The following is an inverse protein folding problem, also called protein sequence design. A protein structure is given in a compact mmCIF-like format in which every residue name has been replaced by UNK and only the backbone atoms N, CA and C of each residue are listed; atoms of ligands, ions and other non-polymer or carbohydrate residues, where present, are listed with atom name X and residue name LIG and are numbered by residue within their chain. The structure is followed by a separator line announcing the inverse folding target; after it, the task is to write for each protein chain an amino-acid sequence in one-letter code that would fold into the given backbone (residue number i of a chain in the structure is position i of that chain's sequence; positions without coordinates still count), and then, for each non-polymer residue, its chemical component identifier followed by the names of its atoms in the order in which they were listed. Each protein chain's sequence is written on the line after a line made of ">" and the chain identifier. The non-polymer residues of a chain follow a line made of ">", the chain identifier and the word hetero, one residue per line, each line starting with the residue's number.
data_IF_738922202918
#
_entry.id   IF_738922202918
#
_cell.length_a   1.000
_cell.length_b   1.000
_cell.length_c   1.000
_cell.angle_alpha   90.00
_cell.angle_beta   90.00
_cell.angle_gamma   90.00
#
_symmetry.space_group_name_H-M   'P 1'
#
loop_
_entity.id
_entity.type
_entity.pdbx_description
1 polymer ?
#
# COMPACT_ATOMS: atom_id res chain seq x y z
N UNK A 1 12.25 3.74 -7.26
CA UNK A 1 11.04 3.78 -8.62
C UNK A 1 11.38 5.39 -8.63
N UNK A 2 11.32 6.05 -9.84
CA UNK A 2 10.88 7.70 -10.18
C UNK A 2 9.54 7.44 -10.51
N UNK A 3 8.84 8.81 -9.88
CA UNK A 3 7.70 8.97 -10.25
C UNK A 3 7.80 10.64 -10.59
N UNK A 4 6.86 10.73 -11.50
CA UNK A 4 7.04 12.50 -12.17
C UNK A 4 6.16 13.33 -10.92
N UNK A 5 6.82 14.37 -10.77
CA UNK A 5 6.07 15.04 -9.79
C UNK A 5 4.63 14.96 -9.78
N UNK A 6 3.63 14.52 -11.09
CA UNK A 6 2.06 14.75 -11.25
C UNK A 6 1.49 13.26 -11.16
N UNK A 7 2.32 12.43 -10.95
CA UNK A 7 1.85 10.98 -10.67
C UNK A 7 1.07 10.71 -9.88
N UNK A 8 -0.67 11.12 -10.21
CA UNK A 8 -1.69 10.67 -9.23
C UNK A 8 -1.68 8.99 -8.67
N UNK A 9 -1.65 8.38 -9.67
CA UNK A 9 -2.07 6.99 -9.65
C UNK A 9 -0.93 6.14 -10.05
N UNK A 10 -0.86 4.61 -9.07
CA UNK A 10 0.30 3.57 -10.10
C UNK A 10 -0.39 2.78 -9.85
N UNK A 11 -0.60 1.76 -11.14
CA UNK A 11 -1.66 0.89 -10.90
C UNK A 11 -0.55 -1.02 -10.86
N UNK A 12 -0.44 -1.79 -10.24
CA UNK A 12 0.97 -2.69 -9.80
C UNK A 12 0.23 -3.78 -10.76
N UNK A 13 0.35 -4.36 -11.70
CA UNK A 13 0.19 -5.08 -12.55
C UNK A 13 0.93 -6.56 -12.52
N UNK A 14 0.41 -7.77 -13.37
CA UNK A 14 1.29 -8.82 -13.46
C UNK A 14 0.98 -10.32 -13.18
N UNK A 15 1.40 -11.63 -13.29
CA UNK A 15 0.86 -12.40 -12.83
C UNK A 15 0.39 -12.73 -11.53
N UNK A 16 -0.04 -14.02 -11.01
CA UNK A 16 -0.21 -14.62 -9.74
C UNK A 16 1.31 -14.95 -9.04
N UNK A 17 1.45 -14.34 -7.78
CA UNK A 17 2.32 -14.09 -6.39
C UNK A 17 3.46 -13.68 -7.48
N UNK A 18 3.68 -12.39 -8.25
CA UNK A 18 4.57 -11.57 -8.03
C UNK A 18 5.00 -10.82 -7.47
N UNK A 19 4.37 -10.75 -6.51
CA UNK A 19 4.35 -9.83 -5.06
C UNK A 19 3.41 -8.28 -5.57
N UNK A 20 2.68 -8.25 -6.77
CA UNK A 20 2.04 -6.74 -6.66
C UNK A 20 1.32 -6.02 -5.39
N UNK A 21 0.34 -6.98 -4.61
CA UNK A 21 0.21 -6.16 -3.36
C UNK A 21 0.98 -6.35 -2.24
N UNK A 22 1.91 -6.58 -2.29
CA UNK A 22 3.20 -6.58 -1.33
C UNK A 22 4.43 -4.95 -2.32
N UNK A 23 4.04 -4.99 -2.77
CA UNK A 23 5.19 -3.57 -3.43
C UNK A 23 4.27 -2.34 -3.44
N UNK A 24 2.77 -2.66 -3.99
CA UNK A 24 1.81 -1.61 -3.86
C UNK A 24 1.71 -1.43 -2.23
N UNK A 25 1.80 -2.16 -1.22
CA UNK A 25 1.70 -1.74 0.12
C UNK A 25 3.16 -0.72 0.33
N UNK A 26 4.24 -1.49 0.12
CA UNK A 26 5.93 -0.71 0.23
C UNK A 26 5.63 0.48 -0.32
N UNK A 27 4.85 0.67 -1.66
CA UNK A 27 4.85 2.00 -2.30
C UNK A 27 4.44 2.99 -1.59
N UNK A 28 3.16 2.92 -1.60
CA UNK A 28 1.99 3.26 -0.62
C UNK A 28 2.77 4.08 0.79
N UNK A 29 3.14 3.01 1.11
CA UNK A 29 3.68 3.40 3.08
C UNK A 29 5.22 4.26 2.57
N UNK A 30 5.72 4.35 1.82
CA UNK A 30 7.11 5.18 1.47
C UNK A 30 6.71 6.24 1.19
N UNK A 31 5.73 6.27 0.57
CA UNK A 31 5.12 7.75 -0.02
C UNK A 31 4.32 8.53 1.06
N UNK A 32 4.01 7.78 1.39
CA UNK A 32 2.99 8.53 2.99
C UNK A 32 4.14 8.82 3.48
N UNK A 33 5.17 8.29 4.09
CA UNK A 33 6.40 8.52 4.82
C UNK A 33 6.96 9.79 4.03
N UNK A 34 7.03 10.25 3.41
CA UNK A 34 7.37 11.31 2.42
C UNK A 34 6.45 12.20 2.56
N UNK A 35 5.08 12.15 3.29
CA UNK A 35 4.50 13.15 3.39
C UNK A 35 3.43 13.15 2.55
N UNK A 36 2.95 12.59 1.72
CA UNK A 36 2.19 12.54 0.81
C UNK A 36 0.55 11.86 1.59
N UNK A 37 -0.22 12.44 1.21
CA UNK A 37 -1.59 11.76 1.05
C UNK A 37 -2.09 10.54 0.36
N UNK A 38 -1.72 9.58 0.78
CA UNK A 38 -1.93 7.77 -0.07
C UNK A 38 -2.89 7.65 0.35
N UNK A 39 -3.58 7.08 -0.72
CA UNK A 39 -4.65 5.61 -0.76
C UNK A 39 -4.36 3.92 -1.38
N UNK A 40 -4.36 3.01 -0.76
CA UNK A 40 -3.83 1.78 -1.13
C UNK A 40 -5.57 0.60 -1.46
N UNK A 41 -5.24 0.16 -2.61
CA UNK A 41 -6.75 -0.24 -2.82
C UNK A 41 -6.22 -1.82 -3.23
N UNK A 42 -6.54 -2.60 -2.45
CA UNK A 42 -6.40 -3.48 -3.51
C UNK A 42 -7.65 -4.28 -4.15
N UNK A 43 -8.23 -5.22 -5.21
CA UNK A 43 -9.30 -6.07 -5.62
C UNK A 43 -9.67 -7.49 -5.26
N UNK A 44 -8.24 -7.96 -5.01
CA UNK A 44 -8.49 -9.34 -4.58
C UNK A 44 -9.11 -9.56 -3.51
N UNK A 45 -10.42 -10.89 -3.09
CA UNK A 45 -10.87 -11.28 -1.87
C UNK A 45 -9.72 -11.19 -0.20
N UNK A 46 -8.24 -11.31 -0.77
CA UNK A 46 -7.30 -11.62 0.58
C UNK A 46 -7.01 -11.08 0.94
N UNK A 47 -6.35 -11.35 2.32
CA UNK A 47 -5.80 -10.41 3.39
C UNK A 47 -4.88 -9.76 3.35
N UNK A 48 -3.98 -10.36 1.80
CA UNK A 48 -2.95 -9.64 1.64
C UNK A 48 -2.07 -8.29 1.59
N UNK A 49 -3.32 -7.19 1.63
CA UNK A 49 -2.79 -6.17 1.97
C UNK A 49 -2.09 -5.51 3.33
N UNK A 50 -3.56 -6.14 4.52
CA UNK A 50 -3.37 -6.55 5.64
C UNK A 50 -2.45 -6.66 6.13
N UNK A 51 -2.14 -8.39 5.55
CA UNK A 51 -1.02 -8.81 6.25
C UNK A 51 0.50 -8.08 5.95
N UNK A 52 0.88 -7.18 4.72
CA UNK A 52 2.05 -6.39 4.51
C UNK A 52 1.82 -5.08 5.45
N UNK A 53 0.89 -4.58 5.98
CA UNK A 53 0.79 -3.74 6.19
C UNK A 53 0.67 -4.18 7.60
N UNK A 54 0.88 -5.55 8.44
CA UNK A 54 0.94 -5.65 9.81
C UNK A 54 -0.54 -5.53 11.00
N UNK A 55 -1.91 -5.41 10.12
CA UNK A 55 -3.00 -5.41 10.48
C UNK A 55 -4.03 -6.20 10.51
N UNK A 56 -5.01 -6.70 11.41
CA UNK A 56 -6.14 -7.22 11.23
C UNK A 56 -7.74 -6.56 11.31
N UNK A 57 -7.76 -6.73 9.71
CA UNK A 57 -9.23 -6.32 9.33
C UNK A 57 -10.23 -6.44 10.19
N UNK A 58 -11.19 -5.61 10.67
CA UNK A 58 -12.43 -5.92 11.65
C UNK A 58 -13.20 -5.01 11.14
N UNK A 59 -13.55 -4.21 10.28
CA UNK A 59 -14.47 -3.23 9.57
C UNK A 59 -14.54 -1.87 10.31
N UNK A 60 -13.28 -1.81 10.51
CA UNK A 60 -13.28 -0.33 11.83
C UNK A 60 -11.88 0.19 11.11
N UNK A 61 -11.82 1.44 11.30
CA UNK A 61 -10.69 2.08 10.76
C UNK A 61 -9.55 2.27 12.08
N UNK A 62 -8.49 1.60 11.11
CA UNK A 62 -7.03 1.29 12.12
C UNK A 62 -6.39 2.15 12.10
N UNK A 63 -5.28 2.64 13.07
CA UNK A 63 -4.25 3.61 12.55
C UNK A 63 -3.11 2.24 12.16
N UNK A 64 -2.29 2.68 11.36
CA UNK A 64 -1.30 1.99 11.11
C UNK A 64 -0.08 2.55 11.41
N UNK A 65 0.53 1.28 12.31
CA UNK A 65 1.88 2.21 13.19
C UNK A 65 2.97 2.59 11.84
N UNK A 66 3.31 3.63 12.10
CA UNK A 66 4.23 4.08 11.24
C UNK A 66 5.55 4.11 11.74
N UNK A 67 6.75 4.27 11.50
CA UNK A 67 8.13 4.07 12.33
C UNK A 67 8.14 5.14 12.96
N UNK A 68 8.30 5.73 14.13
CA UNK A 68 8.59 7.46 14.29
C UNK A 68 9.92 7.48 12.95
N UNK A 69 10.08 9.12 12.45
CA UNK A 69 10.96 9.62 11.85
C UNK A 69 12.13 9.98 12.85
#
# INVERSE_FOLDING_TARGET
>A
MEFKTQTKTIIFIGTGGVGKTTTAAAVAYGKAMEGYKVLVITIDPSQRLAQAMNFLPNGKVQKIPTPKA
#
